data_IF_471564301977
#
_entry.id   IF_471564301977
#
_cell.length_a   1.000
_cell.length_b   1.000
_cell.length_c   1.000
_cell.angle_alpha   90.00
_cell.angle_beta   90.00
_cell.angle_gamma   90.00
#
_symmetry.space_group_name_H-M   'P 1'
#
loop_
_entity.id
_entity.type
_entity.pdbx_description
1 polymer ?
#
# COMPACT_ATOMS: atom_id res chain seq x y z
N UNK A 1 33.35 29.32 -56.18
CA UNK A 1 32.27 28.82 -55.19
C UNK A 1 31.44 29.56 -55.13
N UNK A 2 29.74 29.81 -55.58
CA UNK A 2 29.00 30.67 -55.21
C UNK A 2 28.17 31.18 -53.85
N UNK A 3 28.67 32.46 -53.34
CA UNK A 3 28.12 32.75 -52.07
C UNK A 3 26.56 32.48 -52.24
N UNK A 4 25.59 32.45 -51.57
CA UNK A 4 23.95 32.34 -51.71
C UNK A 4 23.86 33.52 -51.53
N UNK A 5 23.81 34.48 -51.35
CA UNK A 5 22.85 36.06 -50.95
C UNK A 5 21.42 35.67 -50.45
N UNK A 6 21.56 35.31 -49.14
CA UNK A 6 20.12 35.27 -48.48
C UNK A 6 19.39 36.63 -48.16
N UNK A 7 18.23 37.23 -48.60
CA UNK A 7 17.60 38.14 -48.04
C UNK A 7 17.58 38.31 -47.02
N UNK A 8 17.66 39.79 -46.83
CA UNK A 8 17.93 40.18 -45.11
C UNK A 8 16.79 40.05 -44.40
N UNK A 9 15.40 39.86 -45.40
CA UNK A 9 14.34 40.02 -44.33
C UNK A 9 13.86 38.58 -44.46
N UNK A 10 14.19 37.35 -45.39
CA UNK A 10 14.28 35.76 -44.41
C UNK A 10 14.79 35.96 -43.44
N UNK A 11 16.82 36.77 -43.59
CA UNK A 11 17.40 36.40 -42.46
C UNK A 11 16.90 36.57 -41.31
N UNK A 12 16.40 37.97 -40.68
CA UNK A 12 16.12 38.36 -40.03
C UNK A 12 14.43 37.24 -39.24
N UNK A 13 13.52 37.11 -39.90
CA UNK A 13 12.08 35.87 -40.05
C UNK A 13 12.92 35.02 -39.41
N UNK A 14 13.67 34.39 -39.91
CA UNK A 14 14.49 33.03 -39.35
C UNK A 14 15.26 33.26 -37.99
N UNK A 15 15.89 34.11 -38.06
CA UNK A 15 17.04 34.49 -36.07
C UNK A 15 15.08 34.94 -35.64
N UNK A 16 14.14 35.53 -35.76
CA UNK A 16 13.27 35.59 -35.16
C UNK A 16 12.48 34.42 -34.11
N UNK A 17 11.91 33.42 -35.18
CA UNK A 17 11.52 32.11 -35.00
C UNK A 17 12.64 31.20 -34.31
N UNK A 18 14.22 31.48 -34.75
CA UNK A 18 14.74 30.56 -33.94
C UNK A 18 15.10 30.81 -32.49
N UNK A 19 14.71 32.38 -32.12
CA UNK A 19 14.75 32.86 -30.66
C UNK A 19 13.92 32.87 -29.63
N UNK A 20 12.50 32.81 -30.97
CA UNK A 20 10.97 31.83 -29.82
C UNK A 20 11.05 30.92 -30.19
N UNK A 21 11.35 29.59 -30.59
CA UNK A 21 12.28 28.38 -30.24
C UNK A 21 12.65 28.28 -28.87
N UNK A 22 14.16 28.76 -29.31
CA UNK A 22 14.71 29.01 -28.36
C UNK A 22 14.33 29.24 -27.02
N UNK A 23 13.34 30.19 -26.70
CA UNK A 23 12.78 30.64 -25.28
C UNK A 23 11.60 29.33 -25.18
N UNK A 24 10.87 29.12 -25.70
CA UNK A 24 9.80 27.98 -25.32
C UNK A 24 10.78 26.84 -25.15
N UNK A 25 11.67 26.10 -25.76
CA UNK A 25 12.53 25.15 -25.27
C UNK A 25 13.17 25.32 -24.05
N UNK A 26 13.50 26.40 -23.70
CA UNK A 26 13.98 26.75 -22.09
C UNK A 26 12.82 26.71 -21.32
N UNK A 27 11.84 27.27 -21.23
CA UNK A 27 10.48 27.06 -20.58
C UNK A 27 10.06 25.52 -20.48
N UNK A 28 10.01 24.85 -21.40
CA UNK A 28 9.91 23.29 -21.24
C UNK A 28 10.84 22.35 -20.48
N UNK A 29 12.01 23.32 -20.98
CA UNK A 29 13.61 22.32 -20.05
C UNK A 29 12.85 22.67 -18.34
N UNK A 30 12.18 24.10 -18.41
CA UNK A 30 12.66 24.91 -16.91
C UNK A 30 11.45 23.58 -15.93
N UNK A 31 10.35 23.74 -16.60
CA UNK A 31 9.22 22.33 -16.08
C UNK A 31 9.67 21.73 -16.03
N UNK A 32 10.40 20.45 -17.12
CA UNK A 32 10.77 19.15 -16.70
C UNK A 32 11.71 19.44 -15.66
N UNK A 33 12.35 20.56 -14.96
CA UNK A 33 13.42 19.71 -14.41
C UNK A 33 12.98 20.20 -12.99
N UNK A 34 11.49 21.20 -12.72
CA UNK A 34 10.84 21.07 -11.54
C UNK A 34 10.08 19.98 -11.08
N UNK A 35 9.58 19.41 -12.39
CA UNK A 35 8.93 18.18 -12.06
C UNK A 35 9.85 17.14 -11.84
N UNK A 36 10.62 17.45 -12.17
CA UNK A 36 11.85 15.83 -11.75
C UNK A 36 12.82 16.36 -10.56
N UNK A 37 13.22 17.93 -10.27
CA UNK A 37 12.93 18.10 -8.64
C UNK A 37 12.33 17.70 -7.43
N UNK A 38 10.64 18.04 -7.74
CA UNK A 38 9.71 17.62 -7.45
C UNK A 38 9.73 16.02 -6.61
N UNK A 39 9.73 14.93 -8.11
CA UNK A 39 9.64 13.78 -8.14
C UNK A 39 10.74 12.93 -7.10
N UNK A 40 11.81 13.61 -7.08
CA UNK A 40 12.90 13.23 -6.68
C UNK A 40 12.99 13.66 -4.94
N UNK A 41 12.21 14.66 -4.75
CA UNK A 41 12.07 15.13 -3.46
C UNK A 41 10.84 14.43 -2.82
N UNK A 42 9.88 13.69 -3.34
CA UNK A 42 8.65 13.20 -2.80
C UNK A 42 9.76 11.46 -2.65
N UNK A 43 10.05 11.36 -3.63
CA UNK A 43 10.56 9.86 -3.62
C UNK A 43 11.56 9.84 -2.11
N UNK A 44 12.36 10.78 -2.08
CA UNK A 44 13.57 10.77 -1.07
C UNK A 44 12.34 10.66 0.46
N UNK A 45 11.29 11.17 0.42
CA UNK A 45 10.63 11.79 1.57
C UNK A 45 10.09 10.23 1.78
N UNK A 46 9.53 9.46 0.89
CA UNK A 46 8.60 8.04 0.61
C UNK A 46 9.92 7.03 1.04
N UNK A 47 11.02 7.46 1.01
CA UNK A 47 12.58 6.39 0.82
C UNK A 47 12.82 6.97 2.87
N UNK A 48 12.83 7.57 3.40
CA UNK A 48 12.52 7.99 4.91
C UNK A 48 11.63 7.43 5.69
N UNK A 49 9.99 7.98 5.02
CA UNK A 49 9.40 6.99 5.57
C UNK A 49 9.39 5.32 5.79
N UNK A 50 9.60 5.00 4.70
CA UNK A 50 10.10 3.67 4.77
C UNK A 50 11.22 2.95 5.58
N UNK A 51 11.68 3.86 5.59
CA UNK A 51 13.33 3.91 6.37
C UNK A 51 13.15 3.41 8.08
N UNK A 52 12.03 4.60 7.92
CA UNK A 52 11.24 4.54 9.40
C UNK A 52 11.09 3.78 9.97
N UNK A 53 9.59 3.45 9.19
CA UNK A 53 8.86 2.27 9.09
C UNK A 53 9.50 1.24 10.08
N UNK A 54 11.04 0.75 8.67
CA UNK A 54 11.59 -0.58 8.93
C UNK A 54 12.44 -0.25 10.03
N UNK A 55 12.90 0.71 10.81
CA UNK A 55 13.55 0.50 11.93
C UNK A 55 12.88 0.59 13.02
N UNK A 56 11.52 1.11 13.10
CA UNK A 56 10.23 1.03 14.32
C UNK A 56 10.07 -0.67 14.14
N UNK A 57 10.05 -1.59 13.03
CA UNK A 57 9.10 -2.54 12.54
C UNK A 57 10.72 -3.73 13.15
N UNK A 58 11.98 -3.39 12.96
CA UNK A 58 12.95 -4.29 13.73
C UNK A 58 13.12 -3.78 15.38
N UNK A 59 13.07 -2.67 15.52
CA UNK A 59 12.70 -2.68 17.26
C UNK A 59 11.71 -3.11 17.84
N UNK A 60 10.60 -3.34 17.56
CA UNK A 60 9.81 -4.34 17.72
C UNK A 60 9.76 -5.79 17.48
N UNK A 61 10.21 -6.32 16.41
CA UNK A 61 10.61 -7.32 16.35
C UNK A 61 12.04 -8.09 17.92
N UNK A 62 13.12 -6.73 17.66
CA UNK A 62 13.74 -7.14 18.67
C UNK A 62 13.41 -7.30 20.18
N UNK A 63 12.29 -6.53 20.31
CA UNK A 63 11.73 -6.46 22.19
C UNK A 63 10.78 -8.01 21.97
N UNK A 64 9.83 -8.61 20.73
CA UNK A 64 9.48 -9.87 21.20
C UNK A 64 10.55 -10.40 21.18
N UNK A 65 11.69 -10.89 20.55
CA UNK A 65 12.40 -11.63 20.55
C UNK A 65 13.68 -11.98 22.45
N UNK A 66 13.64 -10.39 22.65
CA UNK A 66 13.93 -9.83 24.09
C UNK A 66 12.98 -10.29 24.78
N UNK A 67 11.81 -10.64 24.81
CA UNK A 67 10.65 -10.71 25.96
C UNK A 67 10.97 -12.57 25.89
N UNK A 68 10.86 -13.10 24.11
CA UNK A 68 10.83 -14.29 24.60
C UNK A 68 11.69 -15.38 24.92
N UNK A 69 13.55 -14.17 25.33
CA UNK A 69 13.85 -14.59 25.65
C UNK A 69 14.33 -14.47 27.55
N UNK A 70 13.42 -13.74 27.79
CA UNK A 70 12.85 -13.93 29.32
C UNK A 70 12.25 -15.58 29.61
N UNK A 71 13.01 -16.03 30.48
CA UNK A 71 12.54 -16.93 30.89
C UNK A 71 10.87 -17.14 31.40
N UNK A 72 10.35 -17.41 30.67
CA UNK A 72 8.71 -17.88 30.79
C UNK A 72 8.79 -18.66 32.02
N UNK A 73 8.53 -19.00 33.25
CA UNK A 73 8.56 -19.95 34.04
C UNK A 73 7.35 -21.00 33.88
N UNK A 74 7.58 -21.92 33.63
CA UNK A 74 6.30 -22.68 32.66
C UNK A 74 5.62 -22.96 33.86
N UNK A 75 4.04 -22.90 32.95
CA UNK A 75 3.04 -22.42 34.20
C UNK A 75 2.23 -23.54 35.04
N UNK A 76 3.27 -24.45 35.00
CA UNK A 76 3.16 -25.49 36.14
C UNK A 76 4.03 -25.84 37.44
N UNK A 77 4.76 -24.64 37.47
CA UNK A 77 5.49 -24.22 38.32
C UNK A 77 4.50 -23.39 39.33
N UNK A 78 3.74 -23.23 39.06
CA UNK A 78 2.46 -22.12 40.21
C UNK A 78 2.32 -22.68 41.09
N UNK A 79 2.67 -22.78 42.61
CA UNK A 79 1.94 -23.33 43.88
C UNK A 79 0.42 -23.67 43.62
N UNK A 80 0.14 -24.60 43.34
CA UNK A 80 -1.57 -25.01 43.54
C UNK A 80 -2.22 -24.48 44.99
N UNK A 81 -2.67 -23.69 45.10
CA UNK A 81 -3.25 -22.90 45.78
C UNK A 81 -4.83 -23.73 45.99
N UNK A 82 -4.51 -25.12 46.58
CA UNK A 82 -5.90 -25.78 47.25
C UNK A 82 -6.84 -24.91 46.73
N UNK A 83 -7.17 -26.66 46.24
CA UNK A 83 -9.11 -26.59 46.50
C UNK A 83 -10.01 -25.37 46.01
N UNK A 84 -10.42 -25.73 44.47
CA UNK A 84 -12.03 -25.77 43.93
C UNK A 84 -11.71 -26.39 42.53
N UNK A 85 -12.21 -27.64 42.46
CA UNK A 85 -12.78 -27.87 41.35
C UNK A 85 -13.72 -27.42 40.89
N UNK A 86 -13.78 -26.09 39.92
CA UNK A 86 -14.75 -25.56 39.32
C UNK A 86 -15.27 -26.66 37.63
N UNK A 87 -15.78 -27.65 38.00
CA UNK A 87 -16.41 -28.15 37.14
C UNK A 87 -17.51 -26.99 36.77
N UNK A 88 -17.61 -26.66 35.13
CA UNK A 88 -19.10 -25.85 34.60
C UNK A 88 -19.83 -25.91 35.55
N UNK A 89 -20.97 -25.32 35.22
CA UNK A 89 -22.48 -25.23 36.19
C UNK A 89 -23.04 -26.69 35.40
N UNK A 90 -23.19 -27.85 36.43
CA UNK A 90 -23.89 -28.81 36.13
C UNK A 90 -25.31 -28.82 36.17
N UNK A 91 -25.22 -29.04 34.94
CA UNK A 91 -27.50 -29.13 34.68
C UNK A 91 -28.13 -29.32 36.12
N UNK A 92 -28.61 -27.95 36.82
CA UNK A 92 -29.62 -28.05 37.58
C UNK A 92 -30.64 -28.87 37.07
N UNK A 93 -31.48 -29.89 37.64
CA UNK A 93 -32.55 -30.51 37.03
C UNK A 93 -33.97 -29.51 37.76
N UNK A 94 -33.93 -28.89 36.41
CA UNK A 94 -34.80 -27.41 36.33
C UNK A 94 -35.93 -28.67 35.47
N UNK A 95 -38.05 -28.42 35.90
CA UNK A 95 -38.65 -28.46 35.27
C UNK A 95 -38.73 -28.34 33.96
N UNK A 96 -39.03 -28.63 32.56
CA UNK A 96 -39.63 -27.88 31.29
C UNK A 96 -40.08 -27.14 31.37
N UNK A 97 -39.32 -25.77 30.38
CA UNK A 97 -40.63 -24.82 30.42
C UNK A 97 -41.23 -25.08 29.50
N UNK A 98 -42.66 -24.41 29.51
CA UNK A 98 -43.60 -24.87 28.77
C UNK A 98 -43.28 -24.20 27.48
N UNK A 99 -43.82 -25.23 26.19
CA UNK A 99 -43.70 -25.30 25.12
C UNK A 99 -44.24 -23.55 24.44
N UNK A 100 -42.88 -23.25 24.09
CA UNK A 100 -43.25 -21.69 23.07
C UNK A 100 -44.00 -21.68 21.83
N UNK A 101 -45.25 -21.10 21.81
CA UNK A 101 -45.71 -21.26 20.47
C UNK A 101 -44.56 -20.83 19.29
N UNK A 102 -44.91 -21.42 17.96
CA UNK A 102 -44.31 -20.80 16.76
C UNK A 102 -44.22 -20.04 16.54
N UNK A 103 -42.63 -19.29 16.47
CA UNK A 103 -42.41 -17.80 16.19
C UNK A 103 -43.01 -17.79 14.50
N UNK A 104 -43.23 -17.31 14.52
CA UNK A 104 -43.62 -16.76 12.38
C UNK A 104 -42.57 -16.54 11.73
N UNK A 105 -42.05 -17.34 10.76
CA UNK A 105 -41.51 -17.64 10.13
C UNK A 105 -40.65 -15.94 9.12
N UNK A 106 -40.20 -15.15 9.54
CA UNK A 106 -40.14 -13.71 8.67
C UNK A 106 -39.15 -13.96 7.80
N UNK A 107 -39.48 -13.79 6.47
CA UNK A 107 -38.69 -14.03 5.32
C UNK A 107 -37.03 -12.89 5.37
N UNK A 108 -35.97 -13.44 5.66
CA UNK A 108 -34.83 -12.51 5.33
C UNK A 108 -35.04 -11.50 4.50
N UNK A 109 -34.18 -10.51 4.48
CA UNK A 109 -34.27 -9.49 3.83
C UNK A 109 -33.65 -9.59 2.59
N UNK A 110 -33.62 -8.82 1.53
CA UNK A 110 -32.82 -9.26 0.34
C UNK A 110 -30.83 -8.94 0.28
N UNK A 111 -30.75 -9.44 0.18
CA UNK A 111 -28.82 -9.71 0.11
C UNK A 111 -28.72 -8.13 -0.30
N UNK A 112 -27.92 -7.13 0.24
CA UNK A 112 -27.53 -6.13 -0.18
C UNK A 112 -26.13 -6.64 -1.43
N UNK A 113 -26.31 -5.83 -2.67
CA UNK A 113 -25.20 -6.15 -3.60
C UNK A 113 -23.86 -6.15 -2.68
N UNK A 114 -22.65 -7.03 -3.32
CA UNK A 114 -21.35 -7.26 -2.62
C UNK A 114 -20.35 -6.04 -3.42
N UNK A 115 -19.99 -5.20 -3.04
CA UNK A 115 -18.59 -4.43 -3.60
C UNK A 115 -17.68 -4.98 -4.37
N UNK A 116 -18.23 -5.54 -5.63
CA UNK A 116 -17.23 -5.18 -7.11
C UNK A 116 -15.80 -5.00 -6.58
N UNK A 117 -15.30 -6.57 -6.31
CA UNK A 117 -13.84 -6.10 -5.93
C UNK A 117 -13.17 -5.85 -7.56
N UNK A 118 -12.42 -4.77 -7.86
CA UNK A 118 -11.74 -4.37 -8.65
C UNK A 118 -11.03 -5.58 -9.29
N UNK A 119 -11.44 -5.49 -10.97
CA UNK A 119 -10.33 -6.38 -12.10
C UNK A 119 -9.01 -6.61 -11.76
N UNK A 120 -8.57 -7.82 -11.49
CA UNK A 120 -7.17 -8.03 -11.50
C UNK A 120 -6.70 -6.99 -13.36
N UNK A 121 -5.48 -6.35 -13.06
CA UNK A 121 -5.60 -4.97 -13.76
C UNK A 121 -4.07 -6.40 -14.67
N UNK A 122 -4.47 -6.82 -15.79
CA UNK A 122 -3.34 -7.48 -16.56
C UNK A 122 -2.02 -7.16 -16.65
N UNK A 123 -1.40 -7.43 -15.63
CA UNK A 123 0.38 -7.21 -15.97
C UNK A 123 0.75 -8.19 -16.02
N UNK A 124 0.43 -9.05 -17.04
CA UNK A 124 0.65 -10.27 -17.69
C UNK A 124 1.07 -9.85 -19.23
N UNK A 125 0.87 -8.23 -19.61
CA UNK A 125 1.53 -8.16 -21.08
C UNK A 125 2.97 -7.45 -21.06
N UNK A 126 3.76 -7.00 -20.02
CA UNK A 126 5.25 -6.50 -19.64
C UNK A 126 6.43 -8.05 -19.72
N UNK A 127 5.83 -9.01 -19.59
CA UNK A 127 6.99 -10.09 -19.13
C UNK A 127 7.04 -11.01 -20.90
N UNK A 128 6.38 -10.61 -21.71
CA UNK A 128 6.82 -11.30 -22.91
C UNK A 128 7.61 -11.06 -23.98
N UNK A 129 9.18 -9.91 -23.26
CA UNK A 129 9.77 -9.85 -24.32
C UNK A 129 11.57 -10.33 -24.26
N UNK A 130 11.58 -10.70 -23.13
CA UNK A 130 13.09 -10.84 -22.35
C UNK A 130 12.88 -12.52 -21.85
N UNK A 131 13.40 -13.12 -22.72
CA UNK A 131 14.19 -14.71 -23.29
C UNK A 131 15.01 -14.50 -22.16
N UNK A 132 15.49 -14.81 -21.31
CA UNK A 132 16.58 -14.89 -20.77
C UNK A 132 17.69 -16.19 -21.07
N UNK A 133 16.89 -16.73 -21.75
CA UNK A 133 17.48 -18.61 -22.13
C UNK A 133 17.25 -18.86 -23.66
N UNK A 134 17.84 -17.98 -25.05
CA UNK A 134 17.73 -18.29 -26.22
C UNK A 134 19.23 -17.24 -26.88
#
# INVERSE_FOLDING_TARGET
>A
MSVIEVDPRVQAAFDERVAAARRANAEVAGTLQASRERLAAEAREREERFAAERARMREKSQRLVAEAEKPQRPQWERPQSSGELAFGPEEDDAPPPPAAAPTPVYAPPPARPAPRRPAPVDDDEDFGTQSWLT
#
